data_IF_301261739285
#
_entry.id   IF_301261739285
#
_cell.length_a   1.000
_cell.length_b   1.000
_cell.length_c   1.000
_cell.angle_alpha   90.00
_cell.angle_beta   90.00
_cell.angle_gamma   90.00
#
_symmetry.space_group_name_H-M   'P 1'
#
loop_
_entity.id
_entity.type
_entity.pdbx_description
1 polymer ?
#
# COMPACT_ATOMS: atom_id res chain seq x y z
N UNK A 1 16.21 13.84 -17.13
CA UNK A 1 15.49 12.74 -15.81
C UNK A 1 15.37 11.69 -16.47
N UNK A 2 15.45 10.63 -15.62
CA UNK A 2 15.50 8.82 -16.09
C UNK A 2 14.09 8.80 -15.64
N UNK A 3 13.58 7.62 -16.04
CA UNK A 3 11.82 7.57 -15.46
C UNK A 3 12.26 6.80 -14.17
N UNK A 4 11.11 7.09 -13.34
CA UNK A 4 11.01 6.22 -12.21
C UNK A 4 10.55 4.75 -12.38
N UNK A 5 11.29 3.63 -11.88
CA UNK A 5 11.09 3.05 -11.90
C UNK A 5 10.84 2.29 -10.32
N UNK A 6 9.56 1.45 -10.10
CA UNK A 6 9.09 0.80 -8.83
C UNK A 6 9.45 -0.91 -8.72
N UNK A 7 10.54 -1.22 -8.17
CA UNK A 7 11.34 -2.56 -8.21
C UNK A 7 10.11 -3.36 -6.79
N UNK A 8 9.63 -2.92 -5.84
CA UNK A 8 8.66 -3.78 -5.06
C UNK A 8 8.03 -2.46 -4.30
N UNK A 9 6.73 -3.34 -3.97
CA UNK A 9 6.17 -2.83 -3.23
C UNK A 9 5.57 -3.87 -2.28
N UNK A 10 5.74 -3.91 -1.05
CA UNK A 10 5.18 -4.48 0.40
C UNK A 10 5.01 -3.94 1.40
N UNK A 11 3.50 -4.25 1.56
CA UNK A 11 2.64 -4.14 3.05
C UNK A 11 3.18 -5.06 4.11
N UNK A 12 2.84 -4.35 5.41
CA UNK A 12 3.52 -4.86 6.52
C UNK A 12 2.98 -5.78 6.98
N UNK A 13 1.47 -6.39 6.67
CA UNK A 13 1.46 -7.65 7.02
C UNK A 13 0.55 -8.36 5.72
N UNK A 14 0.25 -9.90 5.68
CA UNK A 14 -0.24 -10.43 4.69
C UNK A 14 -1.50 -9.57 4.64
N UNK A 15 -2.28 -8.71 5.30
CA UNK A 15 -3.42 -8.37 5.54
C UNK A 15 -4.11 -7.01 4.36
N UNK A 16 -2.40 -6.71 4.07
CA UNK A 16 -2.67 -5.19 3.09
C UNK A 16 -1.18 -6.04 2.08
N UNK A 17 -2.00 -5.84 0.67
CA UNK A 17 -1.47 -6.49 -0.40
C UNK A 17 -1.15 -5.43 -1.49
N UNK A 18 0.26 -4.32 -1.45
CA UNK A 18 -0.04 -3.79 -2.50
C UNK A 18 0.68 -4.02 -3.84
N UNK A 19 -0.02 -3.42 -5.24
CA UNK A 19 0.27 -3.89 -6.49
C UNK A 19 1.37 -2.57 -7.26
N UNK A 20 2.42 -2.56 -7.36
CA UNK A 20 3.02 -1.57 -7.88
C UNK A 20 2.63 -1.93 -9.72
N UNK A 21 3.14 -0.55 -10.02
CA UNK A 21 3.14 -0.48 -11.66
C UNK A 21 4.15 -1.11 -12.09
N UNK A 22 4.00 -1.89 -13.05
CA UNK A 22 5.35 -2.68 -14.00
C UNK A 22 5.91 -2.12 -14.41
N UNK A 23 5.35 -0.90 -15.34
CA UNK A 23 5.70 0.28 -16.28
C UNK A 23 6.43 1.22 -15.36
N UNK A 24 7.51 1.73 -16.19
CA UNK A 24 8.21 3.18 -15.77
C UNK A 24 7.63 4.28 -16.22
N UNK A 25 7.44 4.87 -15.14
CA UNK A 25 6.92 6.55 -14.78
C UNK A 25 7.92 7.44 -15.61
N UNK A 26 7.52 8.26 -16.68
CA UNK A 26 8.09 9.34 -17.23
C UNK A 26 8.40 10.27 -16.41
N UNK A 27 9.50 11.27 -16.81
CA UNK A 27 9.46 12.37 -15.70
C UNK A 27 8.50 13.71 -15.76
N UNK A 28 7.39 13.65 -14.68
CA UNK A 28 6.65 14.87 -15.11
C UNK A 28 4.93 13.57 -14.84
N UNK A 29 5.16 12.57 -15.11
CA UNK A 29 4.12 11.47 -15.50
C UNK A 29 3.37 10.82 -14.09
N UNK A 30 2.13 11.06 -14.06
CA UNK A 30 2.13 9.69 -12.83
C UNK A 30 1.48 8.33 -12.90
N UNK A 31 1.60 7.55 -11.65
CA UNK A 31 1.64 6.37 -11.53
C UNK A 31 0.48 6.26 -10.39
N UNK A 32 -0.24 4.69 -10.48
CA UNK A 32 -1.02 4.42 -9.23
C UNK A 32 -0.26 3.13 -9.00
N UNK A 33 -0.47 2.67 -7.51
CA UNK A 33 -0.28 1.77 -6.56
C UNK A 33 -1.57 1.53 -6.13
N UNK A 34 -2.41 0.11 -6.74
CA UNK A 34 -2.98 -0.34 -5.52
C UNK A 34 -3.03 -1.01 -4.91
N UNK A 35 -4.02 -1.19 -3.46
CA UNK A 35 -3.76 -1.36 -2.48
C UNK A 35 -4.88 -1.86 -2.17
N UNK A 36 -4.96 -3.77 -1.85
CA UNK A 36 -5.61 -4.27 -0.96
C UNK A 36 -5.78 -4.45 0.23
N UNK A 37 -6.64 -4.00 1.44
CA UNK A 37 -6.78 -4.41 2.24
C UNK A 37 -8.40 -5.50 2.84
N UNK A 38 -7.80 -6.68 3.62
CA UNK A 38 -8.75 -7.28 4.52
C UNK A 38 -8.74 -6.96 5.73
N UNK A 39 -9.85 -6.47 5.71
CA UNK A 39 -10.38 -6.09 6.90
C UNK A 39 -11.38 -7.00 8.23
N UNK A 40 -11.69 -8.31 7.23
CA UNK A 40 -11.92 -9.22 7.81
C UNK A 40 -11.41 -9.63 9.27
N UNK A 41 -11.92 -9.67 10.51
CA UNK A 41 -11.47 -9.57 11.45
C UNK A 41 -10.78 -9.13 12.42
N UNK A 42 -10.20 -7.61 11.39
CA UNK A 42 -10.33 -6.38 12.17
C UNK A 42 -11.09 -5.42 12.84
N UNK A 43 -10.54 -4.65 13.75
CA UNK A 43 -11.97 -3.89 14.31
C UNK A 43 -11.19 -2.53 14.72
N UNK A 44 -11.81 -1.41 14.92
CA UNK A 44 -11.31 0.23 15.11
C UNK A 44 -10.31 0.63 13.78
N UNK A 45 -9.55 1.66 14.74
CA UNK A 45 -8.24 2.36 13.83
C UNK A 45 -7.12 0.86 13.29
N UNK A 46 -6.84 1.09 12.20
CA UNK A 46 -5.90 0.51 11.53
C UNK A 46 -4.47 1.09 11.03
N UNK A 47 -3.44 1.19 11.25
CA UNK A 47 -2.92 1.63 10.89
C UNK A 47 -1.62 0.68 9.90
N UNK A 48 -1.84 0.80 8.83
CA UNK A 48 -1.06 0.23 7.60
C UNK A 48 0.42 0.41 6.69
N UNK A 49 1.50 0.19 6.88
CA UNK A 49 2.04 0.69 5.85
C UNK A 49 3.05 -0.40 5.11
N UNK A 50 3.14 0.56 3.70
CA UNK A 50 3.30 -0.02 2.67
C UNK A 50 5.44 0.72 2.06
N UNK A 51 6.23 -0.42 1.89
CA UNK A 51 6.96 -0.24 1.57
C UNK A 51 7.44 0.03 0.22
N UNK A 52 7.66 0.83 -0.54
CA UNK A 52 8.27 0.81 -2.06
C UNK A 52 9.02 1.40 -2.12
N UNK A 53 10.21 0.71 -3.27
CA UNK A 53 11.37 0.62 -3.27
C UNK A 53 11.35 0.88 -4.79
N UNK A 54 12.34 1.96 -5.24
CA UNK A 54 12.63 2.26 -6.21
C UNK A 54 14.23 2.93 -7.13
N UNK A 55 14.41 3.06 -7.66
CA UNK A 55 15.73 3.96 -8.35
C UNK A 55 15.51 5.34 -7.95
N UNK A 56 15.45 5.60 -6.44
CA UNK A 56 15.20 7.33 -6.24
C UNK A 56 16.16 6.76 -4.81
N UNK A 57 16.69 7.87 -4.38
CA UNK A 57 17.85 8.15 -3.08
C UNK A 57 17.13 9.41 -2.25
N UNK A 58 16.39 8.73 -0.86
CA UNK A 58 16.48 7.42 -0.87
C UNK A 58 16.04 6.34 -1.37
N UNK A 59 16.67 5.14 -1.83
CA UNK A 59 15.66 3.82 -2.30
C UNK A 59 14.00 3.45 -1.80
N UNK A 60 14.27 3.81 -0.64
CA UNK A 60 13.06 3.46 0.41
C UNK A 60 11.91 4.16 0.47
N UNK A 61 10.32 4.48 0.08
CA UNK A 61 9.47 5.39 0.45
C UNK A 61 8.35 4.51 1.54
N UNK A 62 8.14 5.24 2.67
CA UNK A 62 7.29 4.51 3.26
C UNK A 62 5.76 5.39 2.95
N UNK A 63 4.74 4.52 2.68
CA UNK A 63 3.40 4.92 2.51
C UNK A 63 2.16 4.51 3.45
N UNK A 64 2.44 5.23 4.68
CA UNK A 64 0.99 4.68 5.50
C UNK A 64 -0.42 5.08 5.44
N UNK A 65 -1.21 3.90 5.55
CA UNK A 65 -3.05 4.04 5.15
C UNK A 65 -3.41 3.64 6.62
N UNK A 66 -4.35 4.82 6.99
CA UNK A 66 -4.93 4.91 7.93
C UNK A 66 -6.59 4.14 7.91
N UNK A 67 -7.14 3.47 8.32
CA UNK A 67 -9.11 3.33 8.14
C UNK A 67 -8.93 2.72 9.68
N UNK A 68 -10.22 3.12 9.54
CA UNK A 68 -11.45 3.00 10.67
C UNK A 68 -12.41 1.48 10.41
N UNK A 69 -12.13 0.18 10.90
CA UNK A 69 -13.32 -0.90 10.59
C UNK A 69 -14.38 -0.99 11.69
N UNK A 70 -15.21 -0.52 11.26
CA UNK A 70 -16.71 -1.01 12.08
C UNK A 70 -16.46 -2.50 12.08
N UNK A 71 -17.03 -2.88 13.10
CA UNK A 71 -16.55 -4.33 13.42
C UNK A 71 -18.33 -4.40 12.33
N UNK A 72 -18.08 -6.02 11.78
CA UNK A 72 -19.30 -6.74 11.77
C UNK A 72 -20.03 -6.93 12.80
N UNK A 73 -21.65 -6.21 12.96
CA UNK A 73 -22.32 -7.01 14.17
C UNK A 73 -22.23 -8.21 13.94
N UNK A 74 -21.70 -9.05 14.41
CA UNK A 74 -22.56 -10.71 13.85
C UNK A 74 -23.62 -10.93 15.62
N UNK A 75 -24.72 -10.73 14.61
CA UNK A 75 -26.00 -10.98 15.18
C UNK A 75 -26.15 -12.40 15.88
N UNK A 76 -25.66 -12.95 16.92
CA UNK A 76 -25.79 -13.81 17.63
C UNK A 76 -24.50 -14.15 18.62
N UNK A 77 -24.24 -13.36 19.57
CA UNK A 77 -23.66 -13.59 20.81
C UNK A 77 -24.69 -13.47 21.91
#
# INVERSE_FOLDING_TARGET
AEPLILDKCKGSCGCTVPQCPKEPIAPGATGSIEVKFNSKGKKNKQTKKITVTANTDPAQTILTITADVTPAIVAGS
#
